data_IF_236641391612
#
_entry.id   IF_236641391612
#
_cell.length_a   1.000
_cell.length_b   1.000
_cell.length_c   1.000
_cell.angle_alpha   90.00
_cell.angle_beta   90.00
_cell.angle_gamma   90.00
#
_symmetry.space_group_name_H-M   'P 1'
#
loop_
_entity.id
_entity.type
_entity.pdbx_description
1 polymer ?
#
# COMPACT_ATOMS: atom_id res chain seq x y z
N UNK A 1 -2.30 6.26 2.07
CA UNK A 1 -1.25 7.28 2.26
C UNK A 1 -0.50 5.90 1.80
N UNK A 2 1.22 6.05 1.50
CA UNK A 2 1.75 4.75 0.34
C UNK A 2 2.68 4.79 1.53
N UNK A 3 3.29 3.28 1.59
CA UNK A 3 3.32 2.97 2.82
C UNK A 3 5.33 1.73 2.07
N UNK A 4 5.26 2.03 0.77
CA UNK A 4 6.24 1.68 0.38
C UNK A 4 5.95 1.77 -1.35
N UNK A 5 7.12 2.70 -1.96
CA UNK A 5 7.27 2.75 -3.48
C UNK A 5 8.37 2.92 -3.83
N UNK A 6 8.65 1.86 -5.13
CA UNK A 6 9.87 0.95 -5.37
C UNK A 6 9.62 1.21 -6.72
N UNK A 7 10.70 1.73 -7.31
CA UNK A 7 10.89 1.97 -8.81
C UNK A 7 12.03 0.72 -9.16
N UNK A 8 11.42 -0.08 -10.37
CA UNK A 8 11.56 -0.53 -10.99
C UNK A 8 11.54 -0.59 -12.73
N UNK A 9 12.16 0.52 -12.72
CA UNK A 9 12.62 0.99 -14.31
C UNK A 9 14.14 0.83 -14.36
N UNK A 10 14.46 0.94 -15.72
CA UNK A 10 15.42 0.02 -15.97
C UNK A 10 16.69 1.00 -15.43
N UNK A 11 16.79 2.20 -15.15
CA UNK A 11 17.44 3.34 -15.17
C UNK A 11 18.29 2.77 -13.24
N UNK A 12 16.93 2.70 -12.77
CA UNK A 12 17.11 2.06 -11.23
C UNK A 12 18.17 0.83 -10.68
N UNK A 13 18.72 -0.21 -11.92
CA UNK A 13 18.95 -1.36 -11.45
C UNK A 13 20.04 -1.51 -12.85
N UNK A 14 19.75 -0.88 -14.08
CA UNK A 14 20.61 -1.67 -15.22
C UNK A 14 22.04 -1.26 -14.78
N UNK A 15 22.65 -0.28 -14.50
CA UNK A 15 24.35 -0.26 -13.98
C UNK A 15 24.83 -1.03 -13.34
N UNK A 16 23.87 -1.95 -12.11
CA UNK A 16 24.68 -3.41 -11.54
C UNK A 16 24.25 -3.89 -11.74
N UNK A 17 23.04 -4.23 -12.20
CA UNK A 17 22.66 -5.65 -12.52
C UNK A 17 22.49 -6.13 -14.04
N UNK A 18 22.48 -4.83 -14.93
CA UNK A 18 21.64 -4.63 -16.44
C UNK A 18 20.59 -5.67 -16.71
N UNK A 19 20.41 -6.90 -17.65
CA UNK A 19 19.59 -7.26 -17.75
C UNK A 19 19.08 -8.20 -16.80
N UNK A 20 19.23 -8.68 -15.87
CA UNK A 20 19.00 -9.84 -14.86
C UNK A 20 18.01 -8.73 -13.51
N UNK A 21 16.64 -8.39 -13.87
CA UNK A 21 15.80 -7.95 -12.62
C UNK A 21 15.55 -8.94 -11.71
N UNK A 22 15.48 -10.25 -11.80
CA UNK A 22 14.96 -11.38 -10.48
C UNK A 22 16.10 -10.99 -9.43
N UNK A 23 17.56 -11.21 -9.60
CA UNK A 23 18.56 -10.42 -8.74
C UNK A 23 18.71 -9.28 -8.26
N UNK A 24 18.08 -7.95 -8.85
CA UNK A 24 17.37 -6.71 -8.54
C UNK A 24 17.00 -6.76 -7.16
N UNK A 25 15.55 -7.27 -7.47
CA UNK A 25 14.20 -7.75 -6.35
C UNK A 25 14.65 -8.65 -5.29
N UNK A 26 15.32 -9.51 -5.19
CA UNK A 26 15.79 -10.17 -4.17
C UNK A 26 16.73 -9.35 -3.50
N UNK A 27 17.47 -8.74 -3.84
CA UNK A 27 18.88 -7.40 -3.50
C UNK A 27 17.85 -6.64 -2.78
N UNK A 28 16.96 -5.84 -2.98
CA UNK A 28 15.91 -4.75 -2.52
C UNK A 28 15.10 -5.36 -1.38
N UNK A 29 15.04 -6.56 -1.60
CA UNK A 29 14.51 -6.87 0.04
C UNK A 29 15.40 -7.52 1.13
N UNK A 30 16.34 -7.36 0.55
CA UNK A 30 17.72 -7.17 1.78
C UNK A 30 17.52 -5.88 2.61
N UNK A 31 17.62 -4.90 1.64
CA UNK A 31 17.71 -3.33 1.60
C UNK A 31 16.60 -2.65 2.57
N UNK A 32 15.57 -2.94 2.52
CA UNK A 32 14.01 -2.14 2.80
C UNK A 32 14.18 -2.46 4.37
N UNK A 33 13.87 -1.15 4.95
CA UNK A 33 14.09 -0.96 6.35
C UNK A 33 12.43 -1.13 6.56
N UNK A 34 12.11 -2.19 7.27
CA UNK A 34 10.32 -3.00 7.71
C UNK A 34 10.28 -2.07 8.74
N UNK A 35 10.82 -1.65 9.77
CA UNK A 35 10.76 -0.87 10.79
C UNK A 35 10.25 0.19 10.60
N UNK A 36 10.48 1.06 9.71
CA UNK A 36 9.94 2.50 9.37
C UNK A 36 8.86 1.98 8.69
N UNK A 37 8.07 0.89 7.89
CA UNK A 37 7.20 1.03 6.85
C UNK A 37 6.08 0.22 7.86
N UNK A 38 6.55 -0.17 8.96
CA UNK A 38 5.36 -0.57 9.88
C UNK A 38 5.43 0.74 10.72
N UNK A 39 6.02 1.67 11.22
CA UNK A 39 5.41 3.03 11.91
C UNK A 39 4.46 3.85 10.94
N UNK A 40 5.15 3.92 9.71
CA UNK A 40 3.99 4.40 8.53
C UNK A 40 2.71 4.08 8.67
N UNK A 41 2.44 2.22 8.53
CA UNK A 41 1.43 1.34 8.64
C UNK A 41 0.58 1.93 9.50
N UNK A 42 1.41 2.03 11.39
CA UNK A 42 0.69 2.57 12.30
C UNK A 42 -0.19 3.89 12.18
N UNK A 43 0.79 4.60 11.55
CA UNK A 43 0.20 5.81 11.84
C UNK A 43 -0.88 5.93 10.68
N UNK A 44 -1.46 5.42 9.76
CA UNK A 44 -2.08 5.72 8.46
C UNK A 44 -3.27 4.87 9.15
N UNK A 45 -3.26 3.66 10.19
CA UNK A 45 -4.11 3.19 11.01
C UNK A 45 -5.29 3.82 11.76
N UNK A 46 -3.99 4.48 12.37
CA UNK A 46 -4.87 5.66 13.36
C UNK A 46 -5.44 6.81 12.75
N UNK A 47 -4.81 7.31 11.46
CA UNK A 47 -5.52 8.26 10.83
C UNK A 47 -6.93 7.50 10.28
N UNK A 48 -6.71 6.95 9.55
CA UNK A 48 -8.02 6.35 9.21
C UNK A 48 -9.25 5.84 10.43
N UNK A 49 -8.23 5.71 11.36
CA UNK A 49 -9.68 5.37 12.24
C UNK A 49 -9.94 6.62 13.25
N UNK A 50 -9.55 7.78 13.40
CA UNK A 50 -9.85 8.83 13.57
C UNK A 50 -10.70 9.67 12.52
N UNK A 51 -10.65 9.36 11.19
CA UNK A 51 -11.20 10.18 9.77
C UNK A 51 -12.52 9.03 9.58
N UNK A 52 -13.10 7.59 10.21
CA UNK A 52 -13.94 6.98 10.32
C UNK A 52 -14.15 6.62 11.57
N UNK A 53 -14.68 7.84 12.19
CA UNK A 53 -15.46 6.74 13.66
C UNK A 53 -16.41 5.69 13.49
N UNK A 54 -16.47 4.80 14.17
CA UNK A 54 -17.05 3.66 13.81
C UNK A 54 -18.74 3.68 13.83
N UNK A 55 -19.31 4.63 13.85
CA UNK A 55 -20.62 4.98 12.94
C UNK A 55 -21.00 5.08 11.89
N UNK A 56 -20.14 4.51 11.04
CA UNK A 56 -20.91 4.52 9.67
C UNK A 56 -20.57 3.15 9.20
N UNK A 57 -20.67 2.20 10.56
CA UNK A 57 -21.12 0.33 9.96
C UNK A 57 -22.57 -0.06 9.32
N UNK A 58 -23.47 0.94 9.19
CA UNK A 58 -24.81 0.98 9.35
C UNK A 58 -24.98 1.78 7.64
N UNK A 59 -24.12 2.56 7.04
CA UNK A 59 -24.70 2.75 5.85
C UNK A 59 -24.32 2.17 4.63
N UNK A 60 -23.58 0.91 4.75
CA UNK A 60 -23.64 0.29 3.97
C UNK A 60 -24.65 -0.81 3.71
N UNK A 61 -25.50 -0.92 4.38
CA UNK A 61 -27.03 -1.88 4.34
C UNK A 61 -27.71 -1.30 3.35
N UNK A 62 -27.44 0.61 3.27
CA UNK A 62 -29.05 1.21 2.74
C UNK A 62 -28.37 1.33 1.24
N UNK A 63 -27.07 1.06 1.04
CA UNK A 63 -26.66 1.08 -0.67
C UNK A 63 -27.56 -0.40 -1.89
N UNK A 64 -28.08 -1.57 -0.86
CA UNK A 64 -28.35 -2.45 -1.68
C UNK A 64 -30.24 -2.76 -1.79
N UNK A 65 -30.86 -1.49 -1.48
CA UNK A 65 -32.03 -1.30 -1.70
C UNK A 65 -32.67 -0.08 -2.96
N UNK A 66 -31.59 -0.01 -3.57
CA UNK A 66 -32.06 1.16 -4.90
C UNK A 66 -30.94 0.29 -6.15
N UNK A 67 -31.21 -1.11 -6.31
CA UNK A 67 -30.85 -1.46 -8.04
C UNK A 67 -32.04 -2.86 -8.10
N UNK A 68 -33.16 -2.06 -7.33
CA UNK A 68 -33.98 -3.14 -8.19
C UNK A 68 -36.00 -2.56 -8.22
N UNK A 69 -35.35 -1.25 -8.78
CA UNK A 69 -36.71 -0.55 -8.82
C UNK A 69 -36.12 0.96 -9.48
N UNK A 70 -35.58 0.43 -11.17
CA UNK A 70 -35.67 1.03 -12.50
C UNK A 70 -35.47 0.35 -13.20
#
# INVERSE_FOLDING_TARGET
MPLLVIDVWEHSYYLKYRNRRGEFVDNLFNVINWDNVADRFALAKIILRKAFPANYRECFEISLSVFLTC
#
